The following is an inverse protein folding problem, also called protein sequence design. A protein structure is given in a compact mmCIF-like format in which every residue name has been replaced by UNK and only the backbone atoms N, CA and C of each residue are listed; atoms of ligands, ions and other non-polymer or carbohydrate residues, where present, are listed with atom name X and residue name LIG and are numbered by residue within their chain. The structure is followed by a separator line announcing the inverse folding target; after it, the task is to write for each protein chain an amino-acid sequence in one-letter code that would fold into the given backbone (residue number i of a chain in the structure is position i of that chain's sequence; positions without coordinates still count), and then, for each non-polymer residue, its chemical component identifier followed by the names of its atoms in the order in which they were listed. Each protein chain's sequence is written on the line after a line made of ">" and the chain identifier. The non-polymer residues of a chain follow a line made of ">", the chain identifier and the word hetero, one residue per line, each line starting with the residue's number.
data_IF_962527968930
#
_entry.id   IF_962527968930
#
_cell.length_a   1.000
_cell.length_b   1.000
_cell.length_c   1.000
_cell.angle_alpha   90.00
_cell.angle_beta   90.00
_cell.angle_gamma   90.00
#
_symmetry.space_group_name_H-M   'P 1'
#
loop_
_entity.id
_entity.type
_entity.pdbx_description
1 polymer ?
#
# COMPACT_ATOMS: atom_id res chain seq x y z
N UNK A 1 91.47 10.92 27.60
CA UNK A 1 90.45 10.05 28.43
C UNK A 1 88.96 10.90 28.45
N UNK A 2 88.32 10.12 28.02
CA UNK A 2 86.58 10.53 28.28
C UNK A 2 85.60 12.28 28.23
N UNK A 3 85.17 11.61 27.11
CA UNK A 3 83.77 10.97 27.22
C UNK A 3 82.75 12.66 27.75
N UNK A 4 81.61 12.96 27.37
CA UNK A 4 80.85 12.31 26.43
C UNK A 4 79.63 13.79 26.04
N UNK A 5 78.59 13.40 24.99
CA UNK A 5 77.90 13.98 24.18
C UNK A 5 77.03 14.23 25.08
N UNK A 6 75.99 15.04 24.97
CA UNK A 6 74.06 15.37 24.39
C UNK A 6 73.98 16.42 24.19
N UNK A 7 73.71 16.98 22.91
CA UNK A 7 73.16 17.90 22.12
C UNK A 7 71.67 18.13 22.65
N UNK A 8 70.74 19.35 22.48
CA UNK A 8 69.46 19.52 23.03
C UNK A 8 68.76 20.68 22.35
N UNK A 9 68.49 20.38 20.99
CA UNK A 9 68.01 21.49 19.83
C UNK A 9 67.23 22.22 20.57
N UNK A 10 67.01 23.20 20.05
CA UNK A 10 66.05 24.45 20.51
C UNK A 10 64.99 24.26 19.43
N UNK A 11 63.65 24.52 20.02
CA UNK A 11 62.82 24.52 18.82
C UNK A 11 61.57 25.36 20.03
N UNK A 12 61.67 26.47 19.17
CA UNK A 12 61.04 27.90 19.20
C UNK A 12 59.51 27.39 18.65
N UNK A 13 58.64 27.29 19.59
CA UNK A 13 57.26 27.31 18.65
C UNK A 13 56.60 28.66 18.97
N UNK A 14 56.37 28.71 17.16
CA UNK A 14 55.79 30.28 16.90
C UNK A 14 54.22 29.61 16.83
N UNK A 15 53.33 30.59 17.39
CA UNK A 15 51.82 30.08 17.52
C UNK A 15 51.62 31.29 16.63
N UNK A 16 50.97 30.77 15.30
CA UNK A 16 49.70 31.23 14.44
C UNK A 16 48.23 31.03 14.54
N UNK A 17 47.69 32.18 15.32
CA UNK A 17 46.51 32.62 15.46
C UNK A 17 46.08 32.38 13.88
N UNK A 18 44.99 31.06 13.43
CA UNK A 18 44.13 31.00 12.56
C UNK A 18 42.74 31.12 12.93
N UNK A 19 42.45 32.77 13.06
CA UNK A 19 41.17 32.88 12.78
C UNK A 19 40.08 31.87 12.37
N UNK A 20 39.36 31.00 12.31
CA UNK A 20 38.58 30.31 11.26
C UNK A 20 37.19 30.90 11.48
N UNK A 21 36.49 31.52 10.61
CA UNK A 21 35.66 32.47 10.35
C UNK A 21 34.30 30.88 9.95
N UNK A 22 33.80 30.34 10.91
CA UNK A 22 32.73 29.41 11.25
C UNK A 22 31.56 30.12 10.76
N UNK A 23 31.27 30.14 9.61
CA UNK A 23 29.72 30.73 8.77
C UNK A 23 28.78 29.42 9.30
N UNK A 24 28.36 29.70 10.72
CA UNK A 24 26.98 28.88 10.65
C UNK A 24 25.74 28.96 10.18
N UNK A 25 25.91 28.28 9.21
CA UNK A 25 24.51 27.59 8.52
C UNK A 25 23.75 26.73 9.64
N UNK A 26 23.10 27.58 10.33
CA UNK A 26 22.15 27.32 10.77
C UNK A 26 21.04 26.96 9.90
N UNK A 27 21.11 25.87 9.35
CA UNK A 27 19.91 24.56 8.67
C UNK A 27 19.25 24.53 9.92
N UNK A 28 17.90 25.32 9.95
CA UNK A 28 16.85 24.46 10.51
C UNK A 28 16.47 23.31 10.18
N UNK A 29 16.89 22.05 10.57
CA UNK A 29 16.69 20.77 10.66
C UNK A 29 14.58 21.19 10.90
N UNK A 30 14.12 21.11 10.11
CA UNK A 30 12.92 21.44 10.15
C UNK A 30 12.19 20.00 10.83
N UNK A 31 11.47 19.91 12.08
CA UNK A 31 11.17 19.21 13.15
C UNK A 31 10.91 18.35 12.56
N UNK A 32 11.03 17.13 12.87
CA UNK A 32 10.50 15.47 11.84
C UNK A 32 9.17 15.58 11.93
N UNK A 33 8.18 15.52 11.31
CA UNK A 33 6.79 14.97 10.87
C UNK A 33 6.63 13.94 12.20
N UNK A 34 6.48 13.96 13.68
CA UNK A 34 6.00 13.38 14.31
C UNK A 34 4.12 12.88 13.73
N UNK A 35 3.71 11.87 13.12
CA UNK A 35 2.35 11.85 13.32
C UNK A 35 2.05 11.48 12.03
N UNK A 36 2.69 10.79 11.13
CA UNK A 36 2.74 10.72 9.82
C UNK A 36 2.03 9.28 9.64
N UNK A 37 1.10 8.48 8.78
CA UNK A 37 0.63 7.12 8.31
C UNK A 37 2.05 6.64 7.72
N UNK A 38 2.38 5.34 7.95
CA UNK A 38 3.46 4.43 7.83
C UNK A 38 2.53 3.52 6.60
N UNK A 39 1.38 3.81 6.20
CA UNK A 39 0.61 3.50 4.51
C UNK A 39 1.23 4.48 3.67
N UNK A 40 1.03 5.34 3.80
CA UNK A 40 1.14 6.71 2.95
C UNK A 40 2.23 7.96 3.19
N UNK A 41 2.95 7.92 3.92
CA UNK A 41 3.26 8.86 4.84
C UNK A 41 2.29 10.48 4.88
N UNK A 42 1.25 10.27 4.38
CA UNK A 42 0.19 11.87 5.31
C UNK A 42 0.16 11.47 6.46
N UNK A 43 0.07 13.16 7.01
CA UNK A 43 0.03 13.71 8.32
C UNK A 43 -1.45 12.96 9.15
N UNK A 44 -1.24 12.54 10.49
CA UNK A 44 -2.27 11.81 11.00
C UNK A 44 -2.72 10.87 10.85
N UNK A 45 -1.87 9.51 10.50
CA UNK A 45 -2.31 8.37 10.59
C UNK A 45 -1.50 7.95 11.79
N UNK A 46 -0.56 8.40 12.40
CA UNK A 46 0.23 7.55 13.62
C UNK A 46 -0.50 7.17 14.53
N UNK A 47 -0.51 6.45 15.25
CA UNK A 47 -1.02 6.28 16.54
C UNK A 47 -2.66 5.72 16.35
N UNK A 48 -3.19 5.87 15.02
CA UNK A 48 -4.60 5.79 14.51
C UNK A 48 -4.73 4.01 14.39
N UNK A 49 -6.59 3.98 14.71
CA UNK A 49 -6.38 2.16 13.78
C UNK A 49 -6.56 2.28 12.70
N UNK A 50 -6.22 0.64 11.98
CA UNK A 50 -5.81 0.55 10.64
C UNK A 50 -7.17 -0.38 10.05
N UNK A 51 -7.73 -0.46 8.93
CA UNK A 51 -8.54 -1.08 8.85
C UNK A 51 -8.63 -1.18 7.30
N UNK A 52 -9.01 -2.90 6.70
CA UNK A 52 -9.11 -2.90 5.50
C UNK A 52 -10.62 -3.49 5.00
N UNK A 53 -10.87 -2.65 4.23
CA UNK A 53 -12.64 -2.69 3.39
C UNK A 53 -12.18 -3.76 2.33
N UNK A 54 -12.67 -4.90 1.88
CA UNK A 54 -13.28 -5.39 0.79
C UNK A 54 -13.80 -4.82 0.11
N UNK A 55 -13.49 -4.62 -1.32
CA UNK A 55 -14.42 -3.92 -2.47
C UNK A 55 -14.20 -4.96 -3.40
N UNK A 56 -15.66 -5.11 -4.30
CA UNK A 56 -15.71 -5.76 -5.74
C UNK A 56 -14.85 -4.73 -6.41
N UNK A 57 -14.71 -5.45 -7.51
CA UNK A 57 -13.67 -4.68 -8.57
C UNK A 57 -14.49 -5.06 -10.47
N UNK A 58 -15.61 -5.48 -9.96
CA UNK A 58 -16.47 -6.16 -11.72
C UNK A 58 -17.12 -5.14 -11.73
N UNK A 59 -17.84 -4.60 -13.07
CA UNK A 59 -17.77 -3.52 -13.79
C UNK A 59 -19.70 -3.18 -13.09
N UNK A 60 -20.40 -3.78 -12.60
CA UNK A 60 -21.40 -3.49 -11.80
C UNK A 60 -21.30 -3.48 -10.38
N UNK A 61 -19.91 -3.32 -9.97
CA UNK A 61 -19.28 -3.22 -8.13
C UNK A 61 -18.82 -1.26 -8.47
N UNK A 62 -18.45 -0.77 -9.55
CA UNK A 62 -18.46 0.52 -9.73
C UNK A 62 -19.32 1.27 -9.92
N UNK A 63 -19.15 2.57 -9.76
CA UNK A 63 -18.26 3.34 -9.06
C UNK A 63 -17.91 3.00 -7.57
N UNK A 64 -16.83 3.34 -7.12
CA UNK A 64 -16.85 2.89 -5.89
C UNK A 64 -17.09 3.59 -5.04
N UNK A 65 -17.31 3.65 -3.47
CA UNK A 65 -17.84 4.80 -2.77
C UNK A 65 -16.74 4.89 -1.86
N UNK A 66 -15.65 6.07 -1.49
CA UNK A 66 -14.73 6.37 -0.47
C UNK A 66 -12.75 5.56 -0.93
N UNK A 67 -13.21 4.97 -1.70
CA UNK A 67 -11.51 4.33 -2.18
C UNK A 67 -10.41 5.19 -2.18
N UNK A 68 -11.40 6.74 -3.08
CA UNK A 68 -10.44 7.55 -3.21
C UNK A 68 -9.75 8.35 -2.15
N UNK A 69 -10.15 7.87 -0.94
CA UNK A 69 -9.82 8.04 0.33
C UNK A 69 -8.83 7.18 1.04
N UNK A 70 -8.55 6.08 0.83
CA UNK A 70 -7.56 5.09 1.21
C UNK A 70 -6.29 5.58 0.91
N UNK A 71 -5.40 5.04 2.22
CA UNK A 71 -4.03 5.25 2.37
C UNK A 71 -3.32 4.43 1.21
N UNK A 72 -3.73 3.33 1.44
CA UNK A 72 -2.72 1.86 0.53
C UNK A 72 -4.08 0.73 -0.23
N UNK A 73 -4.26 0.59 -1.75
CA UNK A 73 -4.80 -0.19 -1.83
C UNK A 73 -4.30 -0.91 -2.60
N UNK A 74 -4.66 -2.65 -2.22
CA UNK A 74 -4.22 -3.88 -3.35
C UNK A 74 -5.05 -4.03 -4.13
N UNK A 75 -4.96 -4.64 -5.18
CA UNK A 75 -5.29 -4.99 -6.53
C UNK A 75 -5.30 -6.41 -6.59
N UNK A 76 -5.28 -7.24 -6.15
CA UNK A 76 -5.41 -9.36 -6.34
C UNK A 76 -6.14 -9.34 -7.24
N UNK A 77 -5.85 -10.60 -7.83
CA UNK A 77 -6.38 -11.60 -8.68
C UNK A 77 -7.54 -12.21 -7.84
N UNK A 78 -8.77 -12.88 -7.87
CA UNK A 78 -9.57 -13.90 -7.74
C UNK A 78 -9.98 -14.49 -8.71
N UNK A 79 -11.05 -15.33 -8.35
CA UNK A 79 -11.83 -16.53 -8.87
C UNK A 79 -12.19 -16.09 -10.89
N UNK A 80 -11.94 -16.75 -11.28
CA UNK A 80 -12.38 -16.32 -12.95
C UNK A 80 -11.63 -15.41 -13.58
N UNK A 81 -10.17 -14.97 -13.14
CA UNK A 81 -9.52 -13.99 -13.76
C UNK A 81 -9.99 -12.60 -13.38
N UNK A 82 -10.92 -12.47 -12.65
CA UNK A 82 -11.34 -10.67 -12.07
C UNK A 82 -10.27 -10.40 -10.78
N UNK A 83 -10.13 -9.47 -10.59
CA UNK A 83 -9.78 -8.75 -9.61
C UNK A 83 -11.05 -7.99 -8.32
N UNK A 84 -10.19 -7.80 -7.31
CA UNK A 84 -10.93 -7.26 -6.45
C UNK A 84 -9.85 -6.65 -5.40
N UNK A 85 -10.30 -5.36 -4.30
CA UNK A 85 -9.83 -4.56 -4.27
C UNK A 85 -9.36 -4.59 -2.60
N UNK A 86 -8.26 -4.71 -2.11
CA UNK A 86 -7.99 -4.67 -0.68
C UNK A 86 -7.37 -2.98 -0.13
N UNK A 87 -8.41 -2.49 0.50
CA UNK A 87 -7.75 -0.92 0.52
C UNK A 87 -8.38 -0.48 2.30
N UNK A 88 -6.91 -0.13 2.86
CA UNK A 88 -6.63 0.28 4.13
C UNK A 88 -6.72 1.71 4.40
N UNK A 89 -7.45 1.60 5.47
CA UNK A 89 -7.72 2.83 5.75
C UNK A 89 -6.92 2.95 7.24
N UNK A 90 -6.33 4.31 7.76
CA UNK A 90 -5.78 4.62 8.57
C UNK A 90 -5.98 5.88 8.68
N UNK A 91 -5.16 7.21 7.77
CA UNK A 91 -5.70 8.70 7.97
C UNK A 91 -6.39 9.26 8.57
N UNK A 92 -7.84 8.66 7.51
CA UNK A 92 -9.33 9.01 7.55
C UNK A 92 -9.78 7.92 7.54
N UNK A 93 -10.85 7.81 7.80
CA UNK A 93 -12.51 6.86 7.84
C UNK A 93 -13.44 8.10 7.29
N UNK A 94 -14.04 7.29 5.79
CA UNK A 94 -14.85 7.83 5.07
C UNK A 94 -16.16 7.74 5.32
N UNK A 95 -17.20 8.67 5.85
CA UNK A 95 -18.83 8.01 5.96
C UNK A 95 -19.39 6.82 5.27
N UNK A 96 -19.02 6.37 4.09
CA UNK A 96 -19.46 5.94 3.33
C UNK A 96 -18.52 5.00 2.41
N UNK A 97 -18.63 3.47 2.66
CA UNK A 97 -17.49 2.63 1.40
C UNK A 97 -18.28 1.37 1.03
N UNK A 98 -17.63 1.19 -0.03
CA UNK A 98 -18.13 -0.43 -0.39
C UNK A 98 -18.70 -0.03 -2.51
N UNK A 99 -19.29 -0.67 -3.31
CA UNK A 99 -19.78 -2.29 -2.65
C UNK A 99 -18.95 -2.77 -1.63
N UNK A 100 -19.07 -3.53 -0.93
CA UNK A 100 -17.96 -4.78 -0.41
C UNK A 100 -18.25 -5.75 -0.89
N UNK A 101 -17.11 -6.80 -0.64
CA UNK A 101 -17.00 -8.02 -1.22
C UNK A 101 -16.98 -9.17 -0.34
N UNK A 102 -16.72 -10.34 -0.29
CA UNK A 102 -16.28 -11.37 0.21
C UNK A 102 -14.55 -11.58 0.37
N UNK A 103 -14.20 -11.71 1.37
CA UNK A 103 -12.61 -12.11 1.51
C UNK A 103 -12.16 -13.26 0.93
N UNK A 104 -10.94 -13.20 0.83
CA UNK A 104 -9.88 -14.14 0.03
C UNK A 104 -9.39 -14.53 1.38
N UNK A 105 -8.26 -15.76 0.93
CA UNK A 105 -7.24 -16.00 1.73
C UNK A 105 -5.88 -14.75 1.49
N UNK A 106 -5.46 -13.94 0.88
CA UNK A 106 -4.53 -13.23 0.30
C UNK A 106 -5.06 -11.99 1.27
N UNK A 107 -6.35 -11.67 1.62
CA UNK A 107 -6.48 -10.78 2.13
C UNK A 107 -5.89 -10.80 3.98
N UNK A 108 -6.25 -11.92 4.31
CA UNK A 108 -5.33 -12.19 5.64
C UNK A 108 -3.94 -12.41 5.42
N UNK A 109 -2.97 -12.82 4.67
CA UNK A 109 -1.62 -12.71 4.20
C UNK A 109 -1.06 -11.62 3.91
N UNK A 110 -1.80 -10.60 3.68
CA UNK A 110 -1.56 -8.83 3.52
C UNK A 110 -1.78 -8.28 5.13
N UNK A 111 -2.70 -9.27 5.80
CA UNK A 111 -3.14 -8.18 7.57
C UNK A 111 -2.02 -8.74 8.40
N UNK A 112 -1.32 -10.07 7.98
CA UNK A 112 -0.28 -10.02 9.03
C UNK A 112 1.00 -9.93 9.02
N UNK A 113 1.31 -8.58 8.92
CA UNK A 113 2.27 -7.73 9.16
C UNK A 113 1.82 -6.61 10.14
N UNK A 114 -0.02 -6.32 10.49
CA UNK A 114 -0.48 -5.86 11.74
C UNK A 114 -0.76 -6.43 12.91
N UNK A 115 -0.53 -6.18 14.31
CA UNK A 115 -0.41 -6.42 15.68
C UNK A 115 -2.35 -7.28 15.61
N UNK A 116 -3.49 -6.19 14.97
CA UNK A 116 -4.26 -6.19 15.11
C UNK A 116 -5.42 -5.95 13.93
N UNK A 117 -5.32 -5.88 13.04
CA UNK A 117 -6.29 -4.77 11.70
C UNK A 117 -7.88 -4.92 11.71
N UNK A 118 -8.33 -3.98 11.53
CA UNK A 118 -9.60 -4.48 11.61
C UNK A 118 -9.95 -5.01 10.06
N UNK A 119 -11.20 -5.99 10.08
CA UNK A 119 -11.47 -6.24 8.09
C UNK A 119 -12.79 -6.60 8.14
N UNK A 120 -13.27 -5.89 7.23
CA UNK A 120 -14.71 -5.17 6.73
C UNK A 120 -14.99 -5.78 5.08
N UNK A 121 -15.70 -6.67 5.32
CA UNK A 121 -16.07 -7.71 4.08
C UNK A 121 -17.42 -7.79 4.07
N UNK A 122 -18.05 -8.47 3.26
CA UNK A 122 -19.29 -9.07 2.70
C UNK A 122 -19.38 -10.55 3.21
N UNK A 123 -19.06 -11.46 3.49
CA UNK A 123 -18.73 -12.41 4.24
C UNK A 123 -17.69 -13.44 3.14
N UNK A 124 -17.72 -15.09 3.39
CA UNK A 124 -16.97 -15.76 2.86
C UNK A 124 -17.27 -17.08 3.21
N UNK A 125 -16.69 -17.95 2.19
CA UNK A 125 -17.15 -19.34 3.05
C UNK A 125 -17.10 -19.83 4.04
N UNK A 126 -17.27 -21.03 4.38
CA UNK A 126 -17.19 -21.09 6.17
C UNK A 126 -15.92 -21.58 6.19
N UNK A 127 -15.15 -21.92 5.62
CA UNK A 127 -13.20 -22.26 5.83
C UNK A 127 -12.67 -21.50 5.78
N UNK A 128 -12.90 -20.30 4.77
CA UNK A 128 -12.18 -19.06 5.49
C UNK A 128 -12.70 -18.09 6.52
N UNK A 129 -14.26 -17.98 6.51
CA UNK A 129 -14.91 -17.69 7.70
C UNK A 129 -14.10 -18.09 9.03
N UNK A 130 -13.60 -19.62 9.21
CA UNK A 130 -13.03 -20.52 10.80
C UNK A 130 -11.35 -19.57 10.33
N UNK A 131 -10.78 -19.48 8.78
CA UNK A 131 -9.49 -19.22 9.14
C UNK A 131 -9.56 -17.66 9.47
N UNK A 132 -10.56 -16.38 9.08
CA UNK A 132 -10.43 -15.33 9.54
C UNK A 132 -10.31 -15.09 11.31
N UNK A 133 -11.55 -16.28 12.16
CA UNK A 133 -11.49 -16.45 13.15
C UNK A 133 -9.99 -16.29 13.95
N UNK A 134 -9.65 -17.48 13.28
CA UNK A 134 -7.91 -17.58 13.54
C UNK A 134 -6.58 -16.51 12.98
N UNK A 135 -7.32 -15.61 12.67
CA UNK A 135 -6.03 -14.87 12.12
C UNK A 135 -6.10 -13.83 13.12
N UNK A 136 -4.70 -13.15 12.95
CA UNK A 136 -4.66 -11.75 13.89
C UNK A 136 -5.96 -10.46 13.61
N UNK A 137 -6.15 -10.90 12.36
CA UNK A 137 -7.38 -9.73 11.86
C UNK A 137 -9.01 -9.75 12.64
N UNK A 138 -9.41 -8.72 13.59
CA UNK A 138 -10.36 -8.30 13.87
C UNK A 138 -12.07 -7.95 12.72
N UNK A 139 -12.53 -9.70 12.51
CA UNK A 139 -13.92 -9.82 12.07
C UNK A 139 -14.47 -8.45 12.24
N UNK A 140 -15.34 -7.16 10.99
CA UNK A 140 -15.76 -6.22 10.94
C UNK A 140 -17.01 -6.59 9.76
N UNK A 141 -17.91 -7.37 9.97
CA UNK A 141 -18.44 -8.86 9.29
C UNK A 141 -19.91 -8.02 9.46
N UNK A 142 -20.87 -8.14 8.44
CA UNK A 142 -22.46 -7.71 8.86
C UNK A 142 -22.87 -8.49 10.10
N UNK A 143 -22.67 -9.84 10.23
CA UNK A 143 -22.64 -10.79 11.28
C UNK A 143 -22.53 -9.85 12.14
N UNK A 144 -21.43 -9.48 12.56
CA UNK A 144 -20.56 -9.20 13.69
C UNK A 144 -20.76 -7.62 13.78
N UNK A 145 -20.99 -6.89 13.10
CA UNK A 145 -21.42 -5.72 12.97
C UNK A 145 -22.67 -4.78 12.12
N UNK A 146 -23.52 -5.47 12.37
CA UNK A 146 -25.12 -5.32 10.91
C UNK A 146 -25.58 -3.58 11.23
N UNK A 147 -25.25 -3.28 12.22
CA UNK A 147 -26.07 -1.87 12.44
C UNK A 147 -25.30 -0.38 11.27
N UNK A 148 -24.05 -0.93 10.45
CA UNK A 148 -23.43 -0.46 10.43
C UNK A 148 -23.45 -0.92 9.10
N UNK A 149 -23.75 -1.51 7.90
CA UNK A 149 -24.21 -2.33 6.71
C UNK A 149 -25.39 -2.10 6.42
N UNK A 150 -25.54 -1.13 5.18
CA UNK A 150 -26.71 -1.63 4.57
C UNK A 150 -26.71 -1.53 2.57
N UNK A 151 -28.00 -1.37 2.30
CA UNK A 151 -28.18 -1.89 0.91
C UNK A 151 -28.36 -0.48 0.37
N UNK A 152 -27.41 -0.01 -1.01
CA UNK A 152 -28.29 0.68 -1.91
C UNK A 152 -29.04 -0.03 -3.21
N UNK A 153 -30.48 0.56 -2.47
CA UNK A 153 -31.64 -0.35 -3.37
C UNK A 153 -31.56 0.30 -4.99
N UNK A 154 -30.60 1.28 -5.21
CA UNK A 154 -30.37 1.31 -6.89
C UNK A 154 -29.70 0.40 -7.63
N UNK A 155 -29.03 -0.46 -7.08
CA UNK A 155 -28.40 -1.32 -7.14
C UNK A 155 -28.02 -3.22 -7.27
N UNK A 156 -28.75 -3.56 -7.82
CA UNK A 156 -29.02 -5.11 -7.61
C UNK A 156 -27.76 -5.63 -6.69
N UNK A 157 -28.26 -6.86 -5.96
CA UNK A 157 -26.94 -7.64 -4.98
C UNK A 157 -26.53 -8.69 -6.23
N UNK A 158 -25.34 -8.87 -6.14
CA UNK A 158 -24.61 -8.41 -4.62
C UNK A 158 -23.75 -7.31 -4.38
N UNK A 159 -24.06 -6.24 -5.63
CA UNK A 159 -23.34 -5.23 -5.98
C UNK A 159 -23.83 -4.00 -5.23
N UNK A 160 -24.33 -4.04 -3.94
CA UNK A 160 -25.32 -3.54 -3.22
C UNK A 160 -24.68 -2.73 -1.65
N UNK A 161 -24.07 -3.89 -1.43
CA UNK A 161 -23.65 -3.62 0.19
C UNK A 161 -22.40 -2.68 0.61
N UNK A 162 -23.10 -1.27 1.11
CA UNK A 162 -22.67 -0.16 1.71
C UNK A 162 -21.95 -0.26 3.01
N UNK A 163 -21.15 0.20 3.66
CA UNK A 163 -20.55 0.44 5.36
C UNK A 163 -20.65 1.92 5.36
N UNK A 164 -21.10 2.18 6.55
CA UNK A 164 -20.69 3.40 7.44
C UNK A 164 -19.71 3.45 8.37
N UNK A 165 -18.55 3.59 7.42
CA UNK A 165 -17.06 3.38 8.18
C UNK A 165 -16.71 4.16 9.00
N UNK A 166 -17.20 5.71 8.59
CA UNK A 166 -16.65 6.63 10.09
C UNK A 166 -17.44 6.56 11.38
N UNK A 167 -18.63 5.78 11.36
CA UNK A 167 -19.24 5.29 12.36
C UNK A 167 -19.12 3.91 13.09
N UNK A 168 -18.69 3.22 12.87
CA UNK A 168 -18.13 1.55 12.53
C UNK A 168 -16.40 2.15 13.40
N UNK A 169 -15.44 2.83 12.99
CA UNK A 169 -14.29 3.12 13.26
C UNK A 169 -14.48 3.88 14.82
N UNK A 170 -15.38 4.52 14.85
CA UNK A 170 -15.62 5.58 15.93
C UNK A 170 -16.04 4.78 17.54
N UNK A 171 -17.03 3.72 17.01
CA UNK A 171 -17.12 3.00 17.95
C UNK A 171 -16.36 1.31 18.26
N UNK A 172 -15.64 1.03 17.53
CA UNK A 172 -14.58 -0.06 17.36
C UNK A 172 -13.09 0.35 17.98
N UNK A 173 -13.26 -0.71 19.04
CA UNK A 173 -12.31 -0.49 20.23
C UNK A 173 -11.08 -1.43 20.30
N UNK A 174 -11.54 -2.80 19.38
CA UNK A 174 -10.48 -4.16 19.48
C UNK A 174 -9.31 -4.12 18.22
N UNK A 175 -9.45 -3.11 17.24
CA UNK A 175 -8.72 -2.95 16.10
C UNK A 175 -7.13 -1.92 16.03
N UNK A 176 -6.28 -2.56 16.70
CA UNK A 176 -5.26 -2.22 17.04
C UNK A 176 -4.90 -0.74 16.17
N UNK A 177 -3.55 0.35 16.63
CA UNK A 177 -2.82 1.41 15.61
C UNK A 177 -2.46 0.62 14.64
N UNK A 178 -2.09 1.34 13.48
CA UNK A 178 -0.94 1.43 12.43
C UNK A 178 0.29 1.38 12.81
N UNK A 179 1.09 -0.22 12.25
CA UNK A 179 2.34 -0.37 12.42
C UNK A 179 3.05 0.14 11.62
N UNK A 180 4.48 -0.09 11.57
CA UNK A 180 5.48 0.37 10.12
C UNK A 180 5.29 -0.74 9.61
N UNK A 181 5.05 -0.78 8.24
CA UNK A 181 5.01 -1.74 7.40
C UNK A 181 6.32 -1.94 6.44
N UNK A 182 7.29 -1.10 6.50
CA UNK A 182 8.75 -0.95 5.97
C UNK A 182 8.80 0.28 5.03
N UNK A 183 7.98 0.68 4.62
CA UNK A 183 7.26 1.94 3.48
C UNK A 183 8.31 3.05 3.95
N UNK A 184 8.91 3.21 2.92
CA UNK A 184 9.70 4.56 3.24
C UNK A 184 9.15 5.63 2.56
N UNK A 185 9.16 7.25 2.94
CA UNK A 185 8.58 8.00 1.98
C UNK A 185 9.44 9.20 1.70
N UNK A 186 9.55 9.73 0.83
CA UNK A 186 9.92 11.05 0.42
C UNK A 186 9.29 11.97 -0.36
N UNK A 187 9.21 13.17 -0.89
CA UNK A 187 8.29 14.15 -1.41
C UNK A 187 9.65 13.67 -2.97
N UNK A 188 10.48 13.71 -2.68
CA UNK A 188 11.54 14.13 -3.46
C UNK A 188 12.04 12.72 -4.30
N UNK A 189 11.71 12.66 -5.21
CA UNK A 189 12.12 11.08 -6.22
C UNK A 189 13.50 10.65 -6.43
N UNK A 190 13.70 9.73 -6.25
CA UNK A 190 15.28 8.86 -5.94
C UNK A 190 15.96 8.86 -7.31
N UNK A 191 17.13 9.47 -8.01
CA UNK A 191 17.61 9.22 -9.20
C UNK A 191 17.45 7.86 -9.62
N UNK A 192 17.59 7.97 -11.17
CA UNK A 192 17.89 6.65 -11.96
C UNK A 192 16.44 6.39 -12.43
N UNK A 193 14.89 6.91 -11.99
CA UNK A 193 13.81 7.03 -12.73
C UNK A 193 13.80 6.99 -14.24
N UNK A 194 13.15 6.17 -15.06
CA UNK A 194 12.68 6.06 -16.45
C UNK A 194 11.31 6.75 -16.33
N UNK A 195 11.36 7.78 -17.56
CA UNK A 195 10.25 8.46 -17.71
C UNK A 195 9.05 7.41 -18.08
N UNK A 196 7.72 7.93 -17.55
CA UNK A 196 6.90 6.55 -17.51
C UNK A 196 5.54 7.66 -17.36
N UNK A 197 4.79 7.57 -18.78
CA UNK A 197 3.81 8.12 -18.98
C UNK A 197 2.50 7.42 -18.86
N UNK A 198 2.50 5.86 -18.54
CA UNK A 198 1.08 4.69 -18.37
C UNK A 198 1.89 3.65 -17.92
N UNK A 199 0.89 2.95 -17.51
CA UNK A 199 0.99 1.54 -16.82
C UNK A 199 -0.18 1.02 -17.18
N UNK A 200 -0.46 -0.63 -18.08
CA UNK A 200 -1.54 -1.63 -17.44
C UNK A 200 -0.94 -3.16 -17.00
N UNK A 201 -2.05 -3.77 -16.62
CA UNK A 201 -1.26 -4.81 -16.16
C UNK A 201 -3.23 -5.61 -16.31
N UNK A 202 -2.70 -6.68 -16.73
CA UNK A 202 -4.45 -7.46 -17.19
C UNK A 202 -4.00 -8.82 -16.47
N UNK A 203 -5.43 -9.34 -16.66
CA UNK A 203 -5.63 -10.72 -16.05
C UNK A 203 -6.50 -11.31 -17.44
N UNK A 204 -7.14 -12.53 -17.17
CA UNK A 204 -7.89 -13.23 -17.98
C UNK A 204 -9.48 -12.07 -18.10
N UNK A 205 -9.87 -11.56 -17.10
CA UNK A 205 -11.16 -10.92 -17.11
C UNK A 205 -11.33 -9.88 -16.17
N UNK A 206 -9.90 -8.92 -16.03
CA UNK A 206 -9.49 -8.31 -15.80
C UNK A 206 -8.84 -7.01 -16.54
N UNK A 207 -9.00 -5.55 -16.20
CA UNK A 207 -7.82 -4.72 -16.34
C UNK A 207 -7.40 -3.90 -15.82
N UNK A 208 -6.43 -3.31 -15.06
CA UNK A 208 -6.23 -1.92 -14.14
C UNK A 208 -5.45 -1.21 -15.25
N UNK A 209 -5.24 0.05 -15.87
CA UNK A 209 -4.16 0.94 -16.20
C UNK A 209 -4.22 2.16 -15.34
N UNK A 210 -2.85 3.09 -15.24
CA UNK A 210 -3.10 4.41 -15.35
C UNK A 210 -2.45 5.37 -16.15
N UNK A 211 -2.49 6.64 -15.98
CA UNK A 211 -2.13 7.72 -16.57
C UNK A 211 -1.42 8.53 -16.21
N UNK A 212 -0.30 8.75 -16.29
CA UNK A 212 0.49 9.99 -15.15
C UNK A 212 -0.29 11.56 -16.12
N UNK A 213 -0.64 11.88 -15.12
CA UNK A 213 -1.25 13.74 -15.14
C UNK A 213 -0.77 14.44 -14.29
N UNK A 214 -0.28 15.67 -14.36
CA UNK A 214 0.65 16.57 -13.52
C UNK A 214 0.81 16.07 -12.47
N UNK A 215 0.95 15.63 -11.45
CA UNK A 215 1.22 14.94 -10.41
C UNK A 215 0.69 13.51 -9.86
N UNK A 216 -0.56 13.00 -10.44
CA UNK A 216 -0.64 11.66 -9.90
C UNK A 216 -1.39 11.06 -10.91
N UNK A 217 -1.36 9.40 -10.19
CA UNK A 217 -1.86 8.21 -11.43
C UNK A 217 -3.41 8.44 -11.37
N UNK A 218 -3.91 8.78 -12.77
CA UNK A 218 -5.29 8.37 -12.86
C UNK A 218 -5.32 7.21 -13.22
N UNK A 219 -6.18 6.40 -12.69
CA UNK A 219 -6.64 5.04 -12.58
C UNK A 219 -7.62 5.05 -13.48
N UNK A 220 -7.83 3.73 -14.48
CA UNK A 220 -8.83 3.12 -14.94
C UNK A 220 -9.17 1.53 -14.69
N UNK A 221 -10.39 1.21 -14.85
CA UNK A 221 -10.16 -0.36 -14.69
C UNK A 221 -11.26 -0.48 -15.27
N UNK A 222 -10.84 -1.86 -16.21
CA UNK A 222 -11.60 -2.49 -17.45
C UNK A 222 -11.43 -1.36 -19.00
N UNK A 223 -10.82 -0.34 -18.82
CA UNK A 223 -10.69 0.98 -19.64
C UNK A 223 -11.71 2.03 -19.59
N UNK A 224 -11.94 1.78 -18.11
CA UNK A 224 -13.07 2.79 -17.52
C UNK A 224 -12.81 3.92 -16.58
N UNK A 225 -12.29 4.82 -16.76
CA UNK A 225 -11.64 6.48 -15.53
C UNK A 225 -12.38 6.35 -14.37
N UNK A 226 -11.31 5.88 -13.14
CA UNK A 226 -12.48 5.61 -12.23
C UNK A 226 -13.02 6.97 -10.93
N UNK A 227 -14.06 6.92 -10.95
CA UNK A 227 -14.79 8.42 -10.18
C UNK A 227 -15.18 7.64 -9.06
N UNK A 228 -15.22 8.29 -7.71
CA UNK A 228 -15.88 7.89 -6.58
C UNK A 228 -17.41 7.63 -6.87
N UNK A 229 -17.74 7.28 -6.43
CA UNK A 229 -19.49 7.13 -6.75
C UNK A 229 -20.29 8.32 -6.31
N UNK A 230 -19.71 8.83 -4.51
CA UNK A 230 -20.74 10.07 -4.25
C UNK A 230 -19.77 11.63 -4.93
N UNK A 231 -18.18 11.47 -4.39
CA UNK A 231 -17.98 12.66 -4.86
C UNK A 231 -17.79 13.29 -5.91
N UNK A 232 -17.56 12.12 -7.42
CA UNK A 232 -16.81 12.07 -9.04
C UNK A 232 -15.90 12.52 -8.84
N UNK A 233 -14.90 12.56 -7.69
CA UNK A 233 -13.87 13.11 -7.64
C UNK A 233 -12.61 11.49 -8.16
N UNK A 234 -11.68 11.53 -9.01
CA UNK A 234 -10.56 10.80 -9.55
C UNK A 234 -10.41 10.13 -8.51
N UNK A 235 -9.63 8.72 -8.63
CA UNK A 235 -9.05 7.58 -8.43
C UNK A 235 -7.68 8.05 -8.61
N UNK A 236 -6.65 8.99 -7.84
CA UNK A 236 -5.35 9.59 -7.76
C UNK A 236 -3.71 9.38 -7.50
N UNK A 237 -3.70 7.77 -7.07
CA UNK A 237 -2.32 7.47 -5.95
C UNK A 237 -1.41 8.61 -6.53
N UNK A 238 -0.48 8.57 -5.40
CA UNK A 238 1.14 9.63 -5.90
C UNK A 238 1.81 8.39 -6.38
N UNK A 239 2.04 7.04 -5.70
CA UNK A 239 3.05 5.82 -5.86
C UNK A 239 1.97 4.52 -6.83
N UNK A 240 2.22 3.84 -7.78
CA UNK A 240 1.92 2.68 -8.04
C UNK A 240 2.88 1.45 -8.08
N UNK A 241 2.72 0.58 -7.42
CA UNK A 241 3.22 -0.92 -7.34
C UNK A 241 2.79 -1.56 -8.53
N UNK A 242 3.89 -2.39 -9.05
CA UNK A 242 3.62 -3.68 -9.66
C UNK A 242 4.41 -4.42 -9.38
N UNK A 243 4.01 -5.54 -7.96
CA UNK A 243 4.45 -6.30 -7.06
C UNK A 243 4.16 -7.87 -8.08
N UNK A 244 5.46 -8.28 -8.30
CA UNK A 244 5.34 -9.36 -9.02
C UNK A 244 5.22 -10.53 -7.55
N UNK A 245 4.62 -11.74 -7.89
CA UNK A 245 4.15 -12.17 -6.56
C UNK A 245 4.02 -13.86 -7.22
N UNK A 246 3.93 -15.04 -6.26
CA UNK A 246 3.57 -16.00 -6.64
C UNK A 246 1.95 -15.95 -7.05
N UNK A 247 1.53 -16.63 -7.70
CA UNK A 247 0.17 -17.24 -7.47
C UNK A 247 0.22 -18.54 -7.38
N UNK A 248 -0.62 -19.34 -6.23
CA UNK A 248 -0.96 -20.21 -6.18
C UNK A 248 -2.22 -20.88 -6.32
N UNK A 249 -2.92 -22.10 -6.54
CA UNK A 249 -4.27 -22.87 -6.43
C UNK A 249 -4.21 -22.63 -5.07
N UNK A 250 -5.12 -22.48 -4.22
CA UNK A 250 -5.42 -22.57 -2.91
C UNK A 250 -7.25 -23.64 -2.99
N UNK A 251 -6.97 -23.67 -1.45
CA UNK A 251 -8.03 -25.07 -1.53
C UNK A 251 -9.38 -24.41 -0.87
N UNK A 252 -9.34 -22.89 -1.06
CA UNK A 252 -10.32 -21.96 -1.02
C UNK A 252 -11.46 -21.92 -2.24
N UNK A 253 -12.70 -21.61 -2.31
CA UNK A 253 -12.99 -20.97 -3.59
C UNK A 253 -14.25 -20.34 -3.56
N UNK A 254 -15.17 -19.66 -4.41
CA UNK A 254 -16.11 -19.17 -4.56
C UNK A 254 -17.16 -19.82 -4.52
N UNK A 255 -18.62 -19.89 -3.78
CA UNK A 255 -19.81 -20.63 -3.70
C UNK A 255 -20.46 -21.08 -5.70
N UNK A 256 -19.58 -21.02 -6.53
CA UNK A 256 -20.05 -21.34 -7.76
C UNK A 256 -18.94 -22.43 -8.25
N UNK A 257 -17.66 -22.77 -7.73
CA UNK A 257 -16.60 -23.68 -8.16
C UNK A 257 -15.70 -23.12 -8.34
N UNK A 258 -15.53 -21.39 -8.82
CA UNK A 258 -14.24 -20.96 -8.88
C UNK A 258 -13.49 -21.20 -7.73
N UNK A 259 -12.01 -21.34 -8.18
CA UNK A 259 -10.65 -21.41 -7.23
C UNK A 259 -10.20 -20.36 -6.95
N UNK A 260 -9.95 -20.10 -5.63
CA UNK A 260 -9.34 -18.66 -5.50
C UNK A 260 -7.97 -18.69 -5.90
N UNK A 261 -7.46 -18.18 -6.21
CA UNK A 261 -5.73 -17.97 -6.04
C UNK A 261 -5.36 -16.82 -4.59
N UNK A 262 -4.37 -17.86 -4.03
CA UNK A 262 -3.67 -17.29 -3.15
C UNK A 262 -2.54 -16.58 -4.04
N UNK A 263 -2.32 -15.26 -3.08
CA UNK A 263 -1.32 -14.07 -3.92
C UNK A 263 -0.22 -14.57 -2.62
N UNK A 264 0.50 -14.83 -3.13
CA UNK A 264 1.89 -14.73 -2.13
C UNK A 264 2.55 -13.24 -2.04
N UNK A 265 2.15 -12.63 -0.90
CA UNK A 265 2.89 -11.68 -0.42
C UNK A 265 3.49 -12.01 0.79
N UNK A 266 4.13 -13.24 1.39
CA UNK A 266 5.01 -13.29 1.83
C UNK A 266 6.22 -13.99 1.24
N UNK A 267 7.29 -13.54 0.98
CA UNK A 267 8.55 -14.00 0.24
C UNK A 267 9.24 -12.96 -0.38
N UNK A 268 9.77 -13.03 -1.86
CA UNK A 268 10.49 -11.70 -2.58
C UNK A 268 10.43 -11.72 -3.64
N UNK A 269 10.65 -10.91 -4.51
CA UNK A 269 10.43 -10.61 -5.98
C UNK A 269 10.50 -9.56 -6.60
N UNK A 270 10.31 -9.57 -8.25
CA UNK A 270 10.47 -7.90 -8.41
C UNK A 270 9.43 -7.30 -8.20
N UNK A 271 9.63 -5.84 -8.61
CA UNK A 271 8.34 -4.79 -8.95
C UNK A 271 9.31 -3.97 -9.73
N UNK A 272 7.69 -3.22 -10.29
CA UNK A 272 8.16 -1.89 -10.48
C UNK A 272 7.17 -0.70 -9.75
N UNK A 273 8.33 0.13 -9.46
CA UNK A 273 7.82 1.15 -9.19
C UNK A 273 7.28 2.54 -9.80
N UNK A 274 6.16 3.46 -9.74
CA UNK A 274 5.64 4.03 -10.92
C UNK A 274 5.42 5.36 -9.70
N UNK A 275 6.44 6.35 -10.01
CA UNK A 275 5.86 7.54 -9.20
C UNK A 275 6.34 9.03 -9.89
N UNK A 276 5.86 10.41 -9.77
CA UNK A 276 6.07 11.47 -10.29
C UNK A 276 6.57 10.78 -11.85
N UNK A 277 5.79 10.38 -11.85
CA UNK A 277 5.81 10.19 -13.68
C UNK A 277 6.73 9.26 -14.52
N UNK A 278 7.84 8.48 -13.08
CA UNK A 278 8.68 7.59 -13.53
C UNK A 278 8.61 6.82 -13.33
N UNK A 279 9.45 5.28 -13.76
CA UNK A 279 9.29 3.56 -13.41
C UNK A 279 10.79 3.64 -12.89
N UNK A 280 10.79 2.83 -12.08
CA UNK A 280 11.65 2.28 -11.55
C UNK A 280 11.63 0.84 -10.90
N UNK A 281 12.12 -0.16 -11.74
CA UNK A 281 13.08 -1.37 -11.41
C UNK A 281 13.49 -1.84 -10.44
N UNK A 282 12.55 -2.21 -9.54
CA UNK A 282 12.55 -2.87 -7.84
C UNK A 282 12.56 -3.55 -7.55
N UNK A 283 13.08 -4.07 -6.34
CA UNK A 283 12.97 -5.90 -5.52
C UNK A 283 11.92 -5.51 -4.20
N UNK A 284 11.18 -6.41 -4.15
CA UNK A 284 10.02 -6.35 -3.12
C UNK A 284 10.40 -7.71 -1.85
N UNK A 285 10.61 -7.28 -0.80
CA UNK A 285 10.79 -8.70 0.23
C UNK A 285 10.02 -8.31 1.74
N UNK A 286 9.59 -9.35 1.68
CA UNK A 286 8.60 -9.55 2.98
C UNK A 286 8.98 -10.70 3.43
N UNK A 287 10.34 -11.16 4.31
CA UNK A 287 10.51 -12.45 4.91
C UNK A 287 10.20 -13.28 5.99
N UNK A 288 8.67 -12.72 6.54
CA UNK A 288 8.17 -13.60 7.37
C UNK A 288 6.70 -12.88 7.48
N UNK A 289 5.50 -13.80 7.98
CA UNK A 289 3.85 -13.14 7.97
C UNK A 289 3.96 -11.58 8.77
N UNK A 290 4.30 -11.53 9.59
CA UNK A 290 5.09 -10.25 10.73
C UNK A 290 5.71 -8.92 10.48
N UNK A 291 6.64 -9.57 8.90
CA UNK A 291 7.10 -8.50 8.71
C UNK A 291 6.71 -7.81 7.59
N UNK A 292 6.83 -6.17 7.71
CA UNK A 292 6.20 -5.30 6.49
C UNK A 292 7.25 -6.10 5.32
N UNK A 293 6.75 -5.12 4.29
CA UNK A 293 7.06 -5.43 2.57
C UNK A 293 8.02 -3.66 2.73
N UNK A 294 9.29 -4.19 2.52
CA UNK A 294 10.37 -3.48 2.03
C UNK A 294 10.76 -3.15 -0.30
N UNK A 295 10.80 -2.20 -0.40
CA UNK A 295 11.11 -2.06 -1.89
C UNK A 295 12.15 -1.56 -1.64
N UNK A 296 13.21 -1.94 -2.91
CA UNK A 296 14.65 -1.31 -2.85
C UNK A 296 15.21 -1.06 -4.45
N UNK A 297 15.90 -0.16 -4.39
CA UNK A 297 16.94 -0.33 -5.58
C UNK A 297 18.22 -0.86 -5.61
N UNK A 298 19.09 -2.08 -5.95
CA UNK A 298 19.77 -2.64 -5.50
C UNK A 298 19.48 -2.78 -4.05
N UNK A 299 20.49 -2.00 -3.12
CA UNK A 299 20.44 -2.37 -1.72
C UNK A 299 20.59 -1.31 -1.16
N UNK A 300 19.90 -0.04 -2.11
CA UNK A 300 19.52 1.13 -1.50
C UNK A 300 17.57 1.04 -1.19
N UNK A 301 16.72 1.32 -0.29
CA UNK A 301 15.27 1.50 -0.24
C UNK A 301 14.65 2.46 -1.54
N UNK A 302 14.00 2.36 -1.86
CA UNK A 302 13.01 2.97 -3.12
C UNK A 302 12.17 3.59 -2.25
N UNK A 303 12.58 4.51 -1.86
CA UNK A 303 10.68 6.04 -1.14
C UNK A 303 9.78 5.99 -2.02
N UNK A 304 8.79 5.45 -1.48
CA UNK A 304 7.26 6.29 -2.30
C UNK A 304 7.02 7.79 -1.91
N UNK A 305 6.40 8.55 -3.08
CA UNK A 305 5.81 9.72 -2.54
C UNK A 305 4.79 9.89 -1.76
N UNK A 306 4.62 10.70 -1.24
CA UNK A 306 3.69 10.70 0.38
C UNK A 306 2.16 10.92 -0.80
N UNK A 307 1.76 10.33 -0.07
CA UNK A 307 0.18 9.67 -0.57
C UNK A 307 -0.35 8.61 -0.80
N UNK A 308 -1.60 8.59 -1.38
CA UNK A 308 -2.17 7.23 -1.21
C UNK A 308 -0.90 6.11 -2.64
N UNK A 309 -1.35 5.34 -1.81
CA UNK A 309 -0.12 4.03 -2.71
C UNK A 309 -0.97 3.20 -3.16
N UNK A 310 -0.76 2.72 -4.70
CA UNK A 310 -1.52 1.62 -4.87
C UNK A 310 -0.61 0.52 -5.44
N UNK A 311 -0.88 -1.15 -4.32
CA UNK A 311 0.25 -1.89 -5.13
C UNK A 311 -0.75 -2.97 -5.79
N UNK A 312 -0.71 -3.13 -7.16
CA UNK A 312 -1.08 -4.23 -7.93
C UNK A 312 -0.18 -5.20 -7.94
N UNK A 313 -0.98 -6.43 -7.27
CA UNK A 313 -0.38 -7.55 -7.45
C UNK A 313 -0.71 -8.44 -8.49
N UNK A 314 0.69 -8.81 -9.43
CA UNK A 314 0.87 -9.41 -10.79
C UNK A 314 1.01 -10.40 -10.29
N UNK A 315 0.74 -11.90 -11.02
CA UNK A 315 1.51 -12.60 -11.11
C UNK A 315 3.23 -12.78 -11.64
N UNK A 316 3.89 -13.36 -10.80
CA UNK A 316 4.95 -13.35 -11.62
C UNK A 316 5.66 -14.12 -12.25
N UNK A 317 4.36 -15.03 -13.17
CA UNK A 317 4.49 -15.56 -14.39
C UNK A 317 3.95 -15.02 -15.74
N UNK A 318 3.49 -13.79 -15.36
CA UNK A 318 2.71 -12.83 -15.89
C UNK A 318 3.58 -12.94 -17.37
N UNK A 319 3.01 -12.95 -18.63
CA UNK A 319 3.89 -12.74 -20.19
C UNK A 319 3.95 -11.71 -20.42
N UNK A 320 4.96 -11.31 -21.06
CA UNK A 320 5.80 -9.56 -21.49
C UNK A 320 4.10 -8.83 -21.75
N UNK A 321 3.15 -9.19 -22.70
CA UNK A 321 2.21 -8.25 -22.96
C UNK A 321 1.00 -8.04 -21.63
N UNK A 322 1.06 -8.77 -20.71
CA UNK A 322 0.20 -8.63 -19.61
C UNK A 322 0.53 -7.89 -19.10
N UNK A 323 2.01 -7.05 -18.43
CA UNK A 323 2.52 -5.90 -17.82
C UNK A 323 3.15 -5.16 -19.23
N UNK A 324 2.37 -4.12 -18.90
CA UNK A 324 3.06 -2.81 -19.70
C UNK A 324 3.47 -1.31 -19.39
N UNK A 325 4.12 -0.94 -19.13
CA UNK A 325 4.59 0.84 -19.02
C UNK A 325 5.40 1.12 -19.73
N UNK A 326 4.71 2.43 -20.67
CA UNK A 326 4.53 3.21 -21.60
C UNK A 326 5.40 4.64 -21.22
N UNK A 327 6.45 5.31 -21.77
CA UNK A 327 7.24 6.49 -21.93
C UNK A 327 6.60 7.93 -22.47
#
# INVERSE_FOLDING_TARGET
>A
MLQSRSRRVTLRAAASLLTALVVGITGTTTSASSGVSPLSGVPGGEGKPVVMVKYGNARPDRPHYGLNQADLIYVEEVEWGLTRIAAMFNTKFPSVVGPTRSARISDLEILQQFTAPGLVFSGANDVLLKAVRKSNAVSLSPSDRPDFYYRNLSKQAPHNQLVRLASLMAKEKKVSAVEDVGFVFDSVAPAGGMKAQSFEASWPSARVSGVWVKSAWQISFDGSLHRDAQTKALLTPRTVVLQFAEHRESAYGDRFGGKTPLVKTIGSGRAIVLRNGQSYEAQWSRPAKDAGTTFTIGEAPLPFDVGQVMIVLVDQKAKKGDVKVAK
#
